data_IF_960998739401
#
_entry.id   IF_960998739401
#
_cell.length_a   1.000
_cell.length_b   1.000
_cell.length_c   1.000
_cell.angle_alpha   90.00
_cell.angle_beta   90.00
_cell.angle_gamma   90.00
#
_symmetry.space_group_name_H-M   'P 1'
#
loop_
_entity.id
_entity.type
_entity.pdbx_description
1 polymer ?
#
# COMPACT_ATOMS: atom_id res chain seq x y z
N UNK A 1 5.35 2.27 12.32
CA UNK A 1 5.44 1.85 10.82
C UNK A 1 3.78 2.44 10.40
N UNK A 2 4.15 2.25 9.12
CA UNK A 2 2.65 2.71 8.23
C UNK A 2 2.22 2.01 7.29
N UNK A 3 1.42 1.07 6.80
CA UNK A 3 0.37 0.96 6.12
C UNK A 3 -0.18 1.54 4.66
N UNK A 4 0.27 1.52 3.65
CA UNK A 4 -0.80 2.83 2.82
C UNK A 4 -0.67 1.41 1.33
N UNK A 5 -2.03 1.72 0.60
CA UNK A 5 -1.96 0.75 -0.70
C UNK A 5 -1.36 1.92 -1.72
N UNK A 6 -0.56 1.52 -2.93
CA UNK A 6 -0.23 1.92 -3.91
C UNK A 6 -1.03 3.03 -4.88
N UNK A 7 -0.33 4.01 -5.04
CA UNK A 7 -1.02 5.33 -5.41
C UNK A 7 -1.09 6.23 -4.21
N UNK A 8 -0.82 6.03 -3.16
CA UNK A 8 -0.92 6.50 -1.97
C UNK A 8 0.25 7.96 -1.90
N UNK A 9 -0.54 9.39 -1.17
CA UNK A 9 0.50 9.89 -0.73
C UNK A 9 0.96 9.58 0.16
N UNK A 10 2.27 10.05 1.07
CA UNK A 10 2.95 9.63 1.93
C UNK A 10 3.45 10.95 2.78
N UNK A 11 3.07 11.71 3.48
CA UNK A 11 3.84 12.96 3.71
C UNK A 11 4.45 12.77 5.37
N UNK A 12 5.72 12.97 5.62
CA UNK A 12 6.25 13.01 6.70
C UNK A 12 6.60 13.89 6.89
N UNK A 13 6.28 14.62 8.04
CA UNK A 13 6.38 15.92 8.99
C UNK A 13 7.47 16.15 9.93
N UNK A 14 8.28 16.46 9.57
CA UNK A 14 9.17 17.16 10.96
C UNK A 14 8.39 18.43 12.03
N UNK A 15 9.25 18.29 12.68
CA UNK A 15 8.38 19.43 14.07
C UNK A 15 9.87 19.88 14.61
N UNK A 16 10.05 21.22 14.82
CA UNK A 16 10.86 21.53 16.03
C UNK A 16 10.43 21.87 17.10
N UNK A 17 10.92 21.19 18.16
CA UNK A 17 9.81 21.53 19.48
C UNK A 17 11.53 22.42 20.15
N UNK A 18 11.07 23.78 19.74
CA UNK A 18 12.09 25.21 20.38
C UNK A 18 11.63 26.06 19.77
N UNK A 19 12.44 27.45 20.35
CA UNK A 19 11.97 28.64 20.54
C UNK A 19 12.02 29.31 19.52
N UNK A 20 11.41 29.82 18.47
CA UNK A 20 11.23 30.37 17.03
C UNK A 20 12.41 31.08 16.76
N UNK A 21 13.54 30.90 15.61
CA UNK A 21 14.59 31.51 15.52
C UNK A 21 15.71 30.83 14.83
N UNK A 22 15.60 29.68 15.16
CA UNK A 22 17.09 28.73 14.44
C UNK A 22 15.79 28.77 13.32
N UNK A 23 16.46 29.47 12.18
CA UNK A 23 16.15 28.98 10.79
C UNK A 23 17.55 28.44 9.88
N UNK A 24 17.04 27.13 9.37
CA UNK A 24 17.80 26.51 8.64
C UNK A 24 18.52 25.27 9.01
N UNK A 25 17.76 24.44 9.66
CA UNK A 25 18.11 22.98 9.95
C UNK A 25 18.25 21.85 9.48
N UNK A 26 19.41 21.39 8.89
CA UNK A 26 19.60 20.51 7.76
C UNK A 26 19.36 19.04 8.62
N UNK A 27 18.87 18.01 7.98
CA UNK A 27 18.21 17.24 8.81
C UNK A 27 18.71 16.04 7.42
N UNK A 28 19.85 15.30 7.63
CA UNK A 28 19.80 14.31 6.57
C UNK A 28 19.52 13.00 6.62
N UNK A 29 18.99 12.27 5.23
CA UNK A 29 18.36 11.26 5.33
C UNK A 29 18.80 10.06 4.42
N UNK A 30 18.48 8.93 4.67
CA UNK A 30 18.96 7.76 3.75
C UNK A 30 17.00 7.17 3.56
N UNK A 31 17.06 6.36 2.78
CA UNK A 31 15.91 5.33 2.16
C UNK A 31 16.58 3.97 1.32
N UNK A 32 15.85 2.71 2.39
CA UNK A 32 16.29 1.52 2.45
C UNK A 32 14.86 0.93 1.87
N UNK A 33 15.14 -0.18 1.18
CA UNK A 33 14.02 -0.86 1.27
C UNK A 33 13.58 -2.19 0.12
N UNK A 34 12.68 -2.77 -0.43
CA UNK A 34 13.00 -3.78 -1.27
C UNK A 34 11.72 -3.04 -2.45
N UNK A 35 11.07 -2.12 -2.22
CA UNK A 35 10.67 -1.39 -3.23
C UNK A 35 11.18 -0.40 -4.14
N UNK A 36 10.69 -0.44 -5.73
CA UNK A 36 11.20 0.09 -6.11
C UNK A 36 10.60 1.47 -7.18
N UNK A 37 8.99 1.41 -6.63
CA UNK A 37 8.23 2.23 -7.24
C UNK A 37 7.14 3.30 -7.05
N UNK A 38 8.57 4.08 -6.32
CA UNK A 38 7.95 5.29 -5.62
C UNK A 38 8.94 6.27 -6.19
N UNK A 39 8.14 7.30 -5.54
CA UNK A 39 8.61 9.07 -6.36
C UNK A 39 8.56 10.24 -4.96
N UNK A 40 9.47 11.32 -5.35
CA UNK A 40 9.69 12.78 -4.74
C UNK A 40 10.71 12.66 -3.62
N UNK A 41 11.47 11.95 -3.36
CA UNK A 41 12.40 11.73 -2.77
C UNK A 41 13.88 10.82 -3.75
N UNK A 42 14.87 11.64 -3.43
CA UNK A 42 16.06 10.57 -3.92
C UNK A 42 16.72 9.33 -2.76
N UNK A 43 17.37 8.36 -2.74
CA UNK A 43 17.43 7.41 -2.15
C UNK A 43 18.49 7.75 -0.80
N UNK A 44 18.79 9.40 -0.75
CA UNK A 44 19.15 10.02 0.09
C UNK A 44 19.70 11.22 -0.22
N UNK A 45 19.54 12.45 0.62
CA UNK A 45 19.52 13.46 0.73
C UNK A 45 19.68 14.06 1.93
N UNK A 46 19.01 15.69 2.16
CA UNK A 46 19.08 16.77 2.96
C UNK A 46 17.44 17.25 3.01
N UNK A 47 16.90 17.33 4.36
CA UNK A 47 15.87 18.50 4.13
C UNK A 47 15.87 19.85 5.14
N UNK A 48 16.21 20.86 4.61
CA UNK A 48 15.81 22.17 5.35
C UNK A 48 14.83 22.57 5.93
N UNK A 49 14.63 22.42 7.21
CA UNK A 49 13.23 22.87 7.76
C UNK A 49 13.70 24.46 8.18
N UNK A 50 12.84 24.85 7.54
CA UNK A 50 12.90 26.65 7.58
C UNK A 50 12.18 27.01 8.64
N UNK A 51 10.92 26.37 9.14
CA UNK A 51 9.57 26.73 9.74
C UNK A 51 9.71 25.75 10.71
N UNK A 52 8.64 25.82 11.83
CA UNK A 52 7.92 24.84 12.79
C UNK A 52 7.16 23.75 12.68
N UNK A 53 7.04 23.42 10.79
CA UNK A 53 6.63 22.07 10.78
C UNK A 53 7.19 22.35 9.16
N UNK A 54 7.77 20.94 8.86
CA UNK A 54 8.23 21.06 7.27
C UNK A 54 8.09 19.48 6.73
N UNK A 55 7.36 18.98 5.85
CA UNK A 55 6.86 18.47 5.59
C UNK A 55 7.43 17.58 3.91
N UNK A 56 8.04 16.50 3.93
CA UNK A 56 8.67 15.71 2.94
C UNK A 56 6.86 14.79 1.72
N UNK A 57 7.56 14.49 1.44
CA UNK A 57 6.12 14.13 0.39
C UNK A 57 6.72 12.73 -0.29
N UNK A 58 6.58 11.33 -0.65
CA UNK A 58 6.48 10.20 -0.70
C UNK A 58 5.27 10.07 -1.79
N UNK A 59 5.43 10.07 -2.83
CA UNK A 59 4.59 9.38 -4.13
C UNK A 59 4.99 7.31 -4.11
N UNK A 60 3.73 6.98 -3.79
CA UNK A 60 4.15 5.33 -3.75
C UNK A 60 3.04 5.03 -5.19
N UNK A 61 3.68 4.86 -6.48
CA UNK A 61 3.29 4.70 -7.61
C UNK A 61 2.35 3.63 -7.76
N UNK A 62 1.24 4.13 -8.45
CA UNK A 62 0.23 2.94 -8.92
C UNK A 62 0.05 2.24 -10.36
N UNK A 63 0.60 0.94 -10.52
CA UNK A 63 0.53 0.11 -11.66
C UNK A 63 -0.70 -0.63 -11.78
N UNK A 64 -0.20 -1.69 -12.51
CA UNK A 64 -0.41 -2.67 -13.34
C UNK A 64 0.15 -4.06 -12.84
N UNK A 65 1.08 -4.25 -12.71
CA UNK A 65 2.34 -5.41 -12.23
C UNK A 65 1.10 -5.61 -10.95
N UNK A 66 1.34 -7.03 -10.52
CA UNK A 66 1.08 -7.86 -9.35
C UNK A 66 2.61 -8.17 -8.42
N UNK A 67 2.44 -7.55 -7.34
CA UNK A 67 3.90 -7.43 -6.69
C UNK A 67 3.24 -8.25 -5.13
N UNK A 68 4.09 -8.58 -4.34
CA UNK A 68 3.92 -8.87 -3.29
C UNK A 68 4.42 -7.62 -2.43
N UNK A 69 3.61 -7.40 -1.28
CA UNK A 69 3.68 -6.06 -0.17
C UNK A 69 5.32 -5.80 0.18
N UNK A 70 5.54 -4.69 0.08
CA UNK A 70 7.16 -4.29 0.04
C UNK A 70 7.10 -3.30 0.94
N UNK A 71 8.39 -2.14 0.95
CA UNK A 71 8.31 -1.84 2.24
C UNK A 71 9.65 -0.46 1.99
N UNK A 72 9.19 0.63 2.24
CA UNK A 72 10.35 1.64 2.19
C UNK A 72 10.75 1.94 3.83
N UNK A 73 11.98 2.04 4.02
CA UNK A 73 12.68 2.69 5.29
C UNK A 73 13.31 4.12 5.46
N UNK A 74 12.52 5.12 5.51
CA UNK A 74 13.42 6.56 5.36
C UNK A 74 13.59 6.29 6.92
N UNK A 75 15.12 6.95 7.25
CA UNK A 75 16.48 6.84 8.00
C UNK A 75 16.77 8.29 8.14
N UNK A 76 16.26 9.31 9.18
CA UNK A 76 17.07 10.42 9.67
C UNK A 76 18.36 10.49 10.27
N UNK A 77 19.19 10.72 10.02
CA UNK A 77 20.61 10.53 10.46
C UNK A 77 21.66 11.86 10.93
N UNK A 78 21.89 12.66 10.80
CA UNK A 78 22.51 13.96 10.93
C UNK A 78 21.79 15.00 10.91
N UNK A 79 21.49 15.94 12.28
CA UNK A 79 20.53 16.93 12.41
C UNK A 79 22.12 18.03 12.49
N UNK A 80 21.71 19.00 11.45
CA UNK A 80 22.76 20.40 11.99
C UNK A 80 22.10 21.49 11.84
N UNK A 81 22.44 22.13 13.15
CA UNK A 81 21.98 23.37 13.56
C UNK A 81 20.86 23.47 14.43
N UNK A 82 20.68 22.07 15.15
CA UNK A 82 19.57 21.51 16.23
C UNK A 82 20.14 20.07 16.76
N UNK A 83 19.50 19.86 17.68
CA UNK A 83 19.92 18.43 18.50
C UNK A 83 18.49 17.94 18.39
N UNK A 84 18.83 16.74 17.94
CA UNK A 84 17.83 15.54 17.82
C UNK A 84 16.85 14.95 19.05
N UNK A 85 16.27 15.08 19.46
CA UNK A 85 15.50 14.20 20.58
C UNK A 85 15.95 13.35 20.78
N UNK A 86 16.44 12.73 22.13
CA UNK A 86 17.10 11.72 22.31
C UNK A 86 15.85 10.28 22.02
N UNK A 87 14.63 10.58 22.00
CA UNK A 87 13.25 9.74 22.22
C UNK A 87 12.80 9.74 20.59
N UNK A 88 12.98 10.01 19.76
CA UNK A 88 12.30 9.57 18.46
C UNK A 88 12.88 8.65 18.09
N UNK A 89 11.61 7.62 17.47
CA UNK A 89 12.50 6.59 16.30
C UNK A 89 12.99 7.09 15.18
N UNK A 90 14.21 7.38 14.44
CA UNK A 90 14.56 8.34 13.98
C UNK A 90 14.28 7.81 12.43
N UNK A 91 13.75 6.58 12.48
CA UNK A 91 13.13 5.81 11.26
C UNK A 91 11.80 5.81 11.11
N UNK A 92 11.13 5.76 9.68
CA UNK A 92 9.85 5.34 9.63
C UNK A 92 9.82 4.35 8.50
N UNK A 93 9.00 3.40 8.88
CA UNK A 93 8.73 2.12 8.05
C UNK A 93 7.51 2.30 7.50
N UNK A 94 7.27 2.54 6.25
CA UNK A 94 5.98 2.35 5.05
C UNK A 94 6.44 0.90 4.56
N UNK A 95 4.76 0.41 4.99
CA UNK A 95 4.67 -0.93 4.13
C UNK A 95 3.20 -0.48 2.82
N UNK A 96 4.18 -0.71 1.94
CA UNK A 96 3.25 -1.36 0.67
C UNK A 96 2.17 -2.13 0.65
N UNK A 97 0.95 -1.62 0.35
CA UNK A 97 0.17 -2.62 -0.17
C UNK A 97 0.13 -2.87 -1.54
N UNK A 98 0.40 -3.88 -1.79
CA UNK A 98 0.44 -3.76 -3.23
C UNK A 98 -0.82 -4.83 -3.82
N UNK A 99 -1.00 -4.62 -5.02
CA UNK A 99 -2.53 -5.37 -5.81
C UNK A 99 -2.02 -7.01 -5.71
N UNK A 100 -2.95 -7.48 -4.86
CA UNK A 100 -3.13 -8.72 -4.89
C UNK A 100 -3.39 -9.72 -5.76
N UNK A 101 -3.14 -10.90 -6.21
CA UNK A 101 -3.19 -11.80 -7.62
C UNK A 101 -4.62 -12.11 -7.24
N UNK A 102 -5.56 -11.52 -8.14
CA UNK A 102 -7.07 -12.25 -8.43
C UNK A 102 -7.12 -13.05 -8.45
N UNK A 103 -8.21 -14.05 -7.64
CA UNK A 103 -8.30 -15.43 -7.57
C UNK A 103 -9.96 -15.60 -7.36
N UNK A 104 -10.76 -16.85 -7.94
CA UNK A 104 -12.05 -17.35 -8.36
C UNK A 104 -11.90 -18.50 -7.75
N UNK A 105 -12.79 -18.51 -6.84
CA UNK A 105 -13.15 -19.86 -6.25
C UNK A 105 -14.89 -20.37 -6.36
N UNK A 106 -15.14 -21.60 -7.17
CA UNK A 106 -16.09 -22.04 -7.43
C UNK A 106 -16.65 -23.18 -6.60
N UNK A 107 -17.77 -23.15 -5.64
CA UNK A 107 -18.13 -24.52 -4.77
C UNK A 107 -17.65 -25.92 -5.86
N UNK A 108 -16.77 -26.40 -5.60
CA UNK A 108 -16.30 -27.68 -6.16
C UNK A 108 -17.39 -28.71 -6.36
N UNK A 109 -18.85 -28.32 -5.54
CA UNK A 109 -20.29 -29.52 -5.86
C UNK A 109 -20.83 -28.51 -4.94
N UNK A 110 -22.45 -29.03 -5.42
CA UNK A 110 -24.12 -28.72 -4.72
C UNK A 110 -24.62 -29.97 -4.59
N UNK A 111 -25.54 -30.66 -3.47
CA UNK A 111 -26.48 -31.68 -3.90
C UNK A 111 -27.56 -31.17 -3.83
N UNK A 112 -28.11 -31.53 -4.92
CA UNK A 112 -29.33 -31.19 -5.19
C UNK A 112 -30.66 -31.84 -5.03
N UNK A 113 -31.81 -31.84 -4.57
CA UNK A 113 -33.25 -32.54 -4.57
C UNK A 113 -33.79 -32.61 -5.57
N UNK A 114 -34.43 -33.83 -6.18
CA UNK A 114 -35.38 -34.15 -7.13
C UNK A 114 -36.36 -33.22 -7.17
N UNK A 115 -36.64 -32.34 -6.15
CA UNK A 115 -38.09 -31.64 -5.83
C UNK A 115 -37.44 -30.07 -6.13
N UNK A 116 -36.06 -29.52 -5.92
CA UNK A 116 -35.93 -28.60 -6.26
C UNK A 116 -35.96 -27.84 -7.19
N UNK A 117 -36.71 -27.02 -7.73
CA UNK A 117 -36.81 -25.95 -9.02
C UNK A 117 -35.88 -25.20 -9.34
N UNK A 118 -35.22 -24.71 -8.25
CA UNK A 118 -33.97 -23.98 -8.99
C UNK A 118 -32.45 -24.54 -8.08
N UNK A 119 -30.81 -24.26 -8.56
CA UNK A 119 -30.35 -24.42 -7.67
C UNK A 119 -29.25 -23.06 -7.86
N UNK A 120 -28.89 -22.50 -6.89
CA UNK A 120 -27.96 -21.78 -7.01
C UNK A 120 -26.22 -21.89 -6.93
N UNK A 121 -25.28 -21.28 -7.80
CA UNK A 121 -24.05 -21.83 -7.52
C UNK A 121 -23.10 -20.32 -7.07
N UNK A 122 -22.75 -20.24 -6.37
CA UNK A 122 -21.87 -19.31 -5.85
C UNK A 122 -20.52 -19.52 -6.55
N UNK A 123 -19.93 -17.90 -6.71
CA UNK A 123 -18.64 -17.39 -7.09
C UNK A 123 -18.36 -16.70 -6.34
N UNK A 124 -16.96 -16.89 -5.53
CA UNK A 124 -16.10 -16.01 -4.61
C UNK A 124 -14.91 -15.85 -5.41
N UNK A 125 -15.26 -13.84 -5.63
CA UNK A 125 -14.03 -13.23 -6.47
C UNK A 125 -13.28 -12.71 -5.47
N UNK A 126 -12.39 -13.00 -5.28
CA UNK A 126 -10.94 -12.24 -3.93
C UNK A 126 -9.64 -11.50 -4.39
N UNK A 127 -10.17 -10.26 -4.48
CA UNK A 127 -8.45 -9.55 -4.25
C UNK A 127 -9.02 -8.28 -3.10
N UNK A 128 -7.76 -7.33 -2.90
CA UNK A 128 -7.91 -6.40 -1.98
C UNK A 128 -8.14 -4.98 -2.39
N UNK A 129 -8.80 -5.17 -4.06
CA UNK A 129 -8.82 -4.13 -4.53
C UNK A 129 -9.77 -4.15 -5.75
N UNK A 130 -10.80 -4.31 -5.57
CA UNK A 130 -12.08 -4.96 -7.07
C UNK A 130 -12.19 -3.97 -7.86
N UNK A 131 -11.44 -3.70 -8.65
CA UNK A 131 -12.11 -2.26 -9.84
C UNK A 131 -12.68 -2.78 -10.48
N UNK A 132 -13.92 -3.04 -11.04
CA UNK A 132 -14.89 -3.35 -11.88
C UNK A 132 -14.76 -2.48 -13.25
N UNK A 133 -14.20 -2.39 -14.23
CA UNK A 133 -14.28 -1.68 -15.67
C UNK A 133 -15.64 -1.06 -16.05
N UNK A 134 -16.94 -1.37 -15.07
CA UNK A 134 -17.96 -0.99 -15.09
C UNK A 134 -18.58 -2.41 -16.67
N UNK A 135 -18.22 -3.50 -16.39
CA UNK A 135 -18.74 -4.95 -17.09
C UNK A 135 -18.79 -5.33 -16.13
N UNK A 136 -19.76 -6.22 -15.77
CA UNK A 136 -20.10 -7.48 -14.28
C UNK A 136 -19.38 -8.49 -15.19
N UNK A 137 -18.37 -9.03 -14.05
CA UNK A 137 -17.31 -10.57 -14.46
C UNK A 137 -18.88 -11.29 -15.01
N UNK A 138 -18.81 -12.22 -16.02
CA UNK A 138 -19.93 -13.52 -16.35
C UNK A 138 -18.98 -14.67 -16.29
N UNK A 139 -20.16 -15.58 -15.12
CA UNK A 139 -19.58 -16.53 -14.89
C UNK A 139 -20.17 -17.48 -15.70
N UNK A 140 -19.36 -18.10 -16.84
CA UNK A 140 -20.39 -18.85 -17.38
C UNK A 140 -20.33 -20.49 -17.59
N UNK A 141 -21.19 -21.59 -17.36
CA UNK A 141 -21.27 -22.91 -17.28
C UNK A 141 -21.69 -23.69 -18.39
N UNK A 142 -21.33 -24.68 -18.63
CA UNK A 142 -21.47 -25.82 -19.50
C UNK A 142 -22.27 -27.29 -19.01
N UNK A 143 -23.06 -27.34 -19.15
CA UNK A 143 -24.67 -28.02 -18.43
C UNK A 143 -23.50 -29.68 -18.99
N UNK A 144 -23.04 -30.30 -18.46
CA UNK A 144 -22.45 -31.84 -18.86
C UNK A 144 -22.95 -32.65 -18.11
N UNK A 145 -23.68 -33.79 -19.23
CA UNK A 145 -24.36 -35.27 -18.60
C UNK A 145 -25.67 -35.06 -18.26
N UNK A 146 -26.88 -35.82 -18.49
CA UNK A 146 -27.79 -36.10 -17.32
C UNK A 146 -27.72 -37.15 -16.68
N UNK A 147 -28.79 -36.81 -15.51
CA UNK A 147 -29.10 -37.02 -14.71
C UNK A 147 -29.89 -38.57 -14.90
N UNK A 148 -29.77 -39.41 -14.68
CA UNK A 148 -30.69 -40.89 -14.60
C UNK A 148 -31.03 -41.82 -13.46
N UNK A 149 -32.94 -42.07 -13.97
CA UNK A 149 -33.45 -42.70 -12.84
C UNK A 149 -32.27 -43.82 -12.77
#
# INVERSE_FOLDING_TARGET
>A
MISVAEGAVVKICLMMNGVGGVIGVNVSYSITGDADDYSGLASSGNIIITTDLSCITINITNDSVIENNESISVRFELVTGATLSPTTNDTIVINIMDNTTVSVSVDSSVTVYDNSSSVELCATLSNDNITFDGVSPTLSATPGGNATL
#
